data_IF_789762588456
#
_entry.id   IF_789762588456
#
_cell.length_a   1.000
_cell.length_b   1.000
_cell.length_c   1.000
_cell.angle_alpha   90.00
_cell.angle_beta   90.00
_cell.angle_gamma   90.00
#
_symmetry.space_group_name_H-M   'P 1'
#
loop_
_entity.id
_entity.type
_entity.pdbx_description
1 polymer ?
#
# COMPACT_ATOMS: atom_id res chain seq x y z
N UNK A 1 5.76 -58.57 -19.44
CA UNK A 1 4.71 -58.07 -19.89
C UNK A 1 4.74 -56.42 -19.45
N UNK A 2 4.81 -55.62 -19.83
CA UNK A 2 5.59 -54.00 -20.14
C UNK A 2 3.93 -53.02 -20.13
N UNK A 3 4.29 -52.08 -19.04
CA UNK A 3 3.85 -50.77 -19.39
C UNK A 3 2.50 -50.15 -18.50
N UNK A 4 2.15 -48.82 -18.24
CA UNK A 4 2.77 -48.10 -18.11
C UNK A 4 2.63 -47.39 -16.81
N UNK A 5 3.67 -46.19 -16.85
CA UNK A 5 3.14 -45.10 -15.53
C UNK A 5 2.23 -44.43 -16.01
N UNK A 6 2.13 -43.72 -14.41
CA UNK A 6 1.33 -42.18 -14.58
C UNK A 6 1.76 -41.45 -13.12
N UNK A 7 2.49 -40.32 -13.37
CA UNK A 7 2.84 -39.37 -12.70
C UNK A 7 2.01 -38.02 -13.32
N UNK A 8 1.47 -37.42 -12.21
CA UNK A 8 0.79 -36.11 -12.43
C UNK A 8 0.97 -35.80 -11.43
N UNK A 9 2.13 -35.13 -11.35
CA UNK A 9 2.70 -33.74 -11.32
C UNK A 9 1.56 -32.74 -12.26
N UNK A 10 -0.16 -32.46 -11.82
CA UNK A 10 -0.19 -31.11 -12.23
C UNK A 10 -1.29 -30.46 -11.42
N UNK A 11 -1.57 -29.21 -11.04
CA UNK A 11 -2.25 -28.53 -11.09
C UNK A 11 -2.25 -27.44 -9.54
N UNK A 12 -1.58 -27.57 -8.96
CA UNK A 12 -1.28 -26.81 -7.73
C UNK A 12 -0.32 -25.53 -8.18
N UNK A 13 0.32 -25.12 -9.13
CA UNK A 13 1.41 -24.30 -9.50
C UNK A 13 0.75 -23.52 -10.28
N UNK A 14 -0.36 -23.45 -10.91
CA UNK A 14 -0.53 -22.47 -12.33
C UNK A 14 -1.39 -21.37 -11.50
N UNK A 15 -2.34 -21.49 -10.89
CA UNK A 15 -3.09 -20.35 -9.76
C UNK A 15 -2.11 -19.34 -9.28
N UNK A 16 -1.06 -19.44 -8.52
CA UNK A 16 -0.21 -19.34 -7.75
C UNK A 16 0.42 -18.12 -8.52
N UNK A 17 1.36 -18.25 -9.48
CA UNK A 17 1.98 -17.39 -10.52
C UNK A 17 0.62 -16.60 -11.22
N UNK A 18 -0.24 -16.63 -11.57
CA UNK A 18 -1.13 -15.77 -12.03
C UNK A 18 -1.77 -14.59 -11.07
N UNK A 19 -2.01 -15.15 -9.91
CA UNK A 19 -2.33 -14.59 -8.20
C UNK A 19 -1.63 -13.11 -8.01
N UNK A 20 -0.05 -13.36 -8.59
CA UNK A 20 0.63 -12.57 -7.69
C UNK A 20 0.57 -10.69 -7.85
N UNK A 21 0.66 -11.04 -9.37
CA UNK A 21 0.51 -9.44 -10.16
C UNK A 21 -0.88 -8.67 -10.10
N UNK A 22 -2.15 -9.51 -9.92
CA UNK A 22 -3.84 -8.74 -9.50
C UNK A 22 -3.55 -8.88 -8.18
N UNK A 23 -2.72 -9.10 -7.16
CA UNK A 23 -2.88 -9.08 -5.39
C UNK A 23 -2.43 -7.85 -5.26
N UNK A 24 -1.03 -7.82 -5.96
CA UNK A 24 -0.07 -6.55 -5.39
C UNK A 24 -1.19 -5.49 -6.05
N UNK A 25 -1.62 -5.11 -7.15
CA UNK A 25 -2.31 -3.87 -7.86
C UNK A 25 -3.37 -3.53 -6.87
N UNK A 26 -4.54 -4.44 -6.49
CA UNK A 26 -5.37 -4.71 -5.41
C UNK A 26 -5.39 -4.11 -4.14
N UNK A 27 -3.78 -3.98 -3.62
CA UNK A 27 -3.21 -4.13 -2.29
C UNK A 27 -2.52 -1.99 -2.77
N UNK A 28 -1.79 -2.20 -3.61
CA UNK A 28 -1.59 -0.69 -3.80
C UNK A 28 -2.59 0.49 -4.02
N UNK A 29 -3.86 -0.07 -5.18
CA UNK A 29 -5.42 0.57 -4.47
C UNK A 29 -5.60 0.55 -3.69
N UNK A 30 -5.62 -0.10 -2.62
CA UNK A 30 -6.49 0.15 -1.30
C UNK A 30 -5.26 0.93 -0.42
N UNK A 31 -4.11 1.02 -0.27
CA UNK A 31 -3.17 2.18 -0.22
C UNK A 31 -3.73 3.60 -0.57
N UNK A 32 -3.91 3.68 -2.12
CA UNK A 32 -4.69 4.82 -2.96
C UNK A 32 -5.94 5.48 -2.61
N UNK A 33 -6.76 4.20 -1.71
CA UNK A 33 -8.00 4.97 -1.76
C UNK A 33 -7.50 5.50 -0.06
N UNK A 34 -7.12 4.56 0.44
CA UNK A 34 -6.84 5.89 1.96
C UNK A 34 -5.86 6.67 2.12
N UNK A 35 -4.93 6.64 0.85
CA UNK A 35 -4.39 8.19 0.62
C UNK A 35 -5.40 9.16 0.40
N UNK A 36 -5.90 8.78 -0.40
CA UNK A 36 -7.44 9.62 -0.88
C UNK A 36 -8.43 9.84 0.42
N UNK A 37 -8.56 9.52 1.51
CA UNK A 37 -8.97 9.65 2.30
C UNK A 37 -8.47 10.81 3.17
N UNK A 38 -7.31 10.30 3.33
CA UNK A 38 -6.10 11.43 3.99
C UNK A 38 -6.54 12.57 3.62
N UNK A 39 -6.14 12.92 2.38
CA UNK A 39 -6.34 13.92 1.52
C UNK A 39 -7.31 14.83 1.35
N UNK A 40 -8.69 13.88 1.75
CA UNK A 40 -9.85 14.68 2.12
C UNK A 40 -10.60 15.26 3.29
N UNK A 41 -9.45 14.55 4.45
CA UNK A 41 -9.94 15.18 5.84
C UNK A 41 -8.62 15.59 6.63
N UNK A 42 -7.84 15.71 6.27
CA UNK A 42 -6.60 15.98 6.73
C UNK A 42 -6.64 17.90 6.28
N UNK A 43 -6.72 18.36 7.87
CA UNK A 43 -7.09 19.51 7.74
C UNK A 43 -5.32 20.46 7.44
N UNK A 44 -5.22 20.78 6.20
CA UNK A 44 -3.82 21.56 5.72
C UNK A 44 -3.71 23.18 6.06
N UNK A 45 -4.75 23.24 6.82
CA UNK A 45 -4.71 25.26 7.41
C UNK A 45 -5.39 26.10 6.25
N UNK A 46 -5.68 26.98 7.14
CA UNK A 46 -6.29 28.45 6.56
C UNK A 46 -6.56 28.06 4.94
N UNK A 47 -7.61 27.13 4.23
CA UNK A 47 -8.43 27.09 3.55
C UNK A 47 -6.98 26.62 2.10
N UNK A 48 -6.22 25.88 2.05
CA UNK A 48 -5.16 25.80 1.15
C UNK A 48 -5.43 24.43 0.47
N UNK A 49 -6.21 24.34 -0.67
CA UNK A 49 -6.54 22.75 -1.09
C UNK A 49 -5.36 22.31 -2.33
N UNK A 50 -4.67 23.30 -2.42
CA UNK A 50 -3.04 23.35 -3.42
C UNK A 50 -2.49 22.32 -2.35
N UNK A 51 -2.19 22.62 -1.21
CA UNK A 51 -1.35 21.50 -0.31
C UNK A 51 -1.95 20.18 -0.35
N UNK A 52 -2.90 19.73 0.04
CA UNK A 52 -4.16 18.93 -0.39
C UNK A 52 -3.60 17.82 -1.45
N UNK A 53 -3.51 18.68 -2.34
CA UNK A 53 -3.34 17.78 -4.24
C UNK A 53 -1.93 17.52 -4.06
N UNK A 54 -1.28 19.04 -4.05
CA UNK A 54 0.36 18.49 -4.00
C UNK A 54 0.68 16.84 -3.20
N UNK A 55 0.13 16.95 -1.88
CA UNK A 55 0.75 15.64 -0.88
C UNK A 55 -0.55 14.25 -1.69
N UNK A 56 -1.77 14.88 -1.95
CA UNK A 56 -1.90 13.62 -2.65
C UNK A 56 -1.30 12.81 -4.09
N UNK A 57 -1.09 13.71 -4.95
CA UNK A 57 -0.09 13.88 -6.45
C UNK A 57 0.81 13.07 -5.91
N UNK A 58 1.95 13.55 -4.80
CA UNK A 58 3.33 13.09 -4.24
C UNK A 58 3.20 11.81 -4.14
N UNK A 59 1.82 11.53 -3.02
CA UNK A 59 1.74 9.95 -2.49
C UNK A 59 1.36 9.24 -4.00
N UNK A 60 0.74 9.34 -4.53
CA UNK A 60 -0.13 8.59 -5.85
C UNK A 60 1.57 8.69 -6.50
N UNK A 61 2.53 9.20 -6.75
CA UNK A 61 3.45 9.26 -7.68
C UNK A 61 4.30 8.04 -6.70
N UNK A 62 4.17 8.20 -5.70
CA UNK A 62 5.31 7.25 -4.51
C UNK A 62 4.71 5.84 -4.52
N UNK A 63 3.42 5.64 -5.06
CA UNK A 63 2.49 4.41 -5.17
C UNK A 63 2.77 3.84 -6.72
N UNK A 64 2.93 4.84 -7.60
CA UNK A 64 3.25 4.39 -8.81
C UNK A 64 4.91 4.24 -8.88
N UNK A 65 5.56 4.63 -8.06
CA UNK A 65 7.60 4.16 -8.46
C UNK A 65 7.72 3.05 -7.58
N UNK A 66 6.38 2.83 -6.25
CA UNK A 66 6.63 1.00 -5.92
C UNK A 66 6.00 0.16 -6.99
N UNK A 67 4.89 0.41 -7.51
CA UNK A 67 4.60 -0.56 -8.45
C UNK A 67 5.35 -0.58 -9.49
N UNK A 68 5.66 -0.07 -10.47
CA UNK A 68 6.33 0.53 -11.84
C UNK A 68 7.74 0.38 -11.89
N UNK A 69 8.52 0.72 -10.94
CA UNK A 69 9.67 0.74 -10.85
C UNK A 69 10.12 0.07 -9.42
N UNK A 70 9.19 -0.76 -9.01
CA UNK A 70 9.76 -1.48 -8.04
C UNK A 70 10.40 -1.10 -6.86
N UNK A 71 10.92 0.05 -6.66
CA UNK A 71 11.53 0.74 -5.95
C UNK A 71 11.04 0.76 -4.23
N UNK A 72 12.41 0.08 -3.64
CA UNK A 72 12.31 -0.47 -2.12
C UNK A 72 12.47 1.21 -1.59
N UNK A 73 12.61 2.07 -1.48
CA UNK A 73 12.97 3.01 -1.27
C UNK A 73 11.87 3.82 -0.86
N UNK A 74 11.22 4.08 -2.05
CA UNK A 74 10.03 4.87 -2.37
C UNK A 74 8.89 4.15 -1.17
N UNK A 75 8.86 2.65 -1.24
CA UNK A 75 7.91 2.15 -0.36
C UNK A 75 8.32 2.48 0.90
N UNK A 76 9.69 2.53 1.33
CA UNK A 76 9.95 3.00 3.00
C UNK A 76 9.43 4.47 3.41
N UNK A 77 9.78 5.20 2.59
CA UNK A 77 9.17 6.89 2.44
C UNK A 77 7.42 6.83 2.87
N UNK A 78 6.83 5.93 1.85
CA UNK A 78 5.41 5.66 2.10
C UNK A 78 5.03 5.45 3.41
N UNK A 79 5.08 4.24 3.43
CA UNK A 79 5.47 3.61 4.67
C UNK A 79 5.91 4.54 6.25
N UNK A 80 6.88 5.37 6.32
CA UNK A 80 7.43 6.02 7.46
C UNK A 80 6.21 6.84 7.61
N UNK A 81 6.16 8.01 6.01
CA UNK A 81 5.32 8.83 6.24
C UNK A 81 3.81 8.44 7.16
N UNK A 82 3.10 7.13 6.25
CA UNK A 82 1.96 6.76 7.22
C UNK A 82 1.93 6.10 8.64
N UNK A 83 3.62 5.79 9.00
CA UNK A 83 3.26 5.58 10.71
C UNK A 83 3.56 7.14 11.24
N UNK A 84 4.33 7.94 10.51
CA UNK A 84 3.97 9.38 10.93
C UNK A 84 3.18 9.70 11.02
N UNK A 85 2.24 10.07 10.39
CA UNK A 85 0.86 10.32 9.99
C UNK A 85 0.12 9.51 11.34
N UNK A 86 -0.06 8.16 11.71
CA UNK A 86 -0.58 7.20 12.28
C UNK A 86 -0.43 7.80 13.65
N UNK A 87 0.92 8.23 14.25
CA UNK A 87 1.44 8.62 15.21
C UNK A 87 0.71 9.72 15.67
N UNK A 88 0.49 10.92 14.94
CA UNK A 88 0.27 12.13 15.37
C UNK A 88 -1.30 12.44 15.46
N UNK A 89 -1.87 11.65 14.61
CA UNK A 89 -3.33 12.03 14.09
C UNK A 89 -4.35 11.15 15.57
N UNK A 90 -3.16 9.74 15.39
CA UNK A 90 -3.50 8.78 17.28
C UNK A 90 -3.01 9.85 18.47
N UNK A 91 -2.51 10.55 18.32
CA UNK A 91 -2.42 11.45 19.97
C UNK A 91 -3.43 12.90 19.75
N UNK A 92 -3.28 13.57 18.35
CA UNK A 92 -4.80 13.98 18.37
C UNK A 92 -6.08 13.47 19.14
N UNK A 93 -5.90 12.34 18.74
CA UNK A 93 -7.03 11.51 19.24
C UNK A 93 -7.83 11.62 20.50
N UNK A 94 -6.83 11.80 21.11
CA UNK A 94 -6.89 12.23 22.83
C UNK A 94 -7.77 13.83 22.63
N UNK A 95 -7.62 14.40 21.89
CA UNK A 95 -8.25 15.53 22.25
C UNK A 95 -9.92 15.44 21.00
N UNK A 96 -9.39 15.38 19.95
CA UNK A 96 -10.32 15.09 19.08
C UNK A 96 -10.91 13.71 18.21
N UNK A 97 -12.04 13.14 18.59
CA UNK A 97 -12.45 12.10 17.90
C UNK A 97 -12.61 11.80 16.87
N UNK A 98 -12.04 12.64 15.93
CA UNK A 98 -12.48 12.48 14.90
C UNK A 98 -11.07 12.25 13.83
N UNK A 99 -10.23 12.67 14.35
CA UNK A 99 -8.70 12.20 14.60
C UNK A 99 -8.53 10.62 14.48
N UNK A 100 -9.26 10.18 14.71
CA UNK A 100 -8.94 8.38 15.17
C UNK A 100 -9.18 7.71 13.20
N UNK A 101 -10.11 8.62 12.76
CA UNK A 101 -10.36 8.07 11.31
C UNK A 101 -9.14 8.61 10.64
N UNK A 102 -8.61 9.61 10.67
CA UNK A 102 -7.15 10.12 10.05
C UNK A 102 -6.21 9.04 10.60
N UNK A 103 -6.12 8.71 11.48
CA UNK A 103 -4.67 7.32 12.62
C UNK A 103 -4.74 6.24 11.88
N UNK A 104 -6.53 5.94 11.34
CA UNK A 104 -7.04 4.40 10.98
C UNK A 104 -6.33 4.40 9.50
N UNK A 105 -6.73 5.45 8.86
CA UNK A 105 -6.36 5.69 7.18
C UNK A 105 -5.14 5.99 6.92
N UNK A 106 -4.34 6.05 8.09
CA UNK A 106 -2.44 5.97 7.65
C UNK A 106 -2.21 5.14 7.77
N UNK A 107 -2.71 4.11 8.80
CA UNK A 107 -2.53 2.48 9.10
C UNK A 107 -2.69 2.06 8.20
N UNK A 108 -4.12 2.08 7.60
CA UNK A 108 -4.65 1.34 6.49
C UNK A 108 -3.73 1.60 4.92
N UNK A 109 -3.04 2.88 4.87
CA UNK A 109 -1.92 2.94 4.04
C UNK A 109 -0.67 1.89 4.21
N UNK A 110 -0.21 2.34 5.22
CA UNK A 110 0.88 1.08 5.10
C UNK A 110 0.90 -0.16 5.32
N UNK A 111 0.01 -0.92 6.25
CA UNK A 111 -0.52 -2.25 6.02
C UNK A 111 -0.37 -3.12 4.80
N UNK A 112 -1.19 -2.71 4.05
CA UNK A 112 -0.97 -3.20 2.72
C UNK A 112 0.60 -3.49 1.58
N UNK A 113 0.86 -2.31 2.69
CA UNK A 113 2.57 -2.22 1.84
C UNK A 113 3.65 -2.98 2.53
N UNK A 114 3.61 -3.35 3.90
CA UNK A 114 4.06 -4.38 4.73
C UNK A 114 3.60 -5.46 4.67
N UNK A 115 2.79 -6.03 3.40
CA UNK A 115 2.59 -7.45 3.15
C UNK A 115 3.56 -8.21 2.45
N UNK A 116 3.48 -9.35 2.60
CA UNK A 116 4.73 -10.48 2.14
C UNK A 116 4.40 -9.89 0.50
N UNK A 117 3.36 -9.97 -0.07
CA UNK A 117 3.37 -9.82 -1.72
C UNK A 117 3.86 -8.14 -2.28
N UNK A 118 3.62 -7.51 -1.51
CA UNK A 118 4.28 -5.57 -2.03
C UNK A 118 5.84 -5.93 -1.83
N UNK A 119 5.92 -6.98 -0.61
CA UNK A 119 7.25 -7.15 -0.27
C UNK A 119 8.40 -8.06 -0.96
N UNK A 120 7.94 -8.92 -1.63
CA UNK A 120 8.42 -9.91 -2.55
C UNK A 120 8.74 -9.05 -4.20
N UNK A 121 7.65 -8.12 -4.26
CA UNK A 121 7.56 -7.49 -5.69
C UNK A 121 8.62 -6.49 -5.54
N UNK A 122 9.10 -5.55 -4.89
CA UNK A 122 10.09 -4.45 -4.58
C UNK A 122 11.39 -5.33 -4.12
N UNK A 123 11.59 -6.80 -4.11
CA UNK A 123 12.90 -7.45 -3.39
C UNK A 123 13.33 -8.26 -4.58
N UNK A 124 12.49 -8.78 -6.03
CA UNK A 124 13.01 -9.67 -6.65
C UNK A 124 13.47 -9.14 -7.82
N UNK A 125 14.41 -7.92 -7.52
CA UNK A 125 14.88 -7.19 -8.64
C UNK A 125 16.25 -6.81 -8.38
N UNK A 126 16.67 -7.54 -7.75
CA UNK A 126 18.56 -8.19 -6.92
C UNK A 126 19.36 -9.01 -7.87
#
# INVERSE_FOLDING_TARGET
MRSPAQNPNHDGTVSDAADRPSGVRALLLLSGAFLAVQALLTDYGDGNPAAAVLWFAVGCVLLWVVFRRRSRAARGVVIVTALVGAVVYGLASLDDPHAVVLALAFLGQAVPLMTGPVRWHVQTRA
#
